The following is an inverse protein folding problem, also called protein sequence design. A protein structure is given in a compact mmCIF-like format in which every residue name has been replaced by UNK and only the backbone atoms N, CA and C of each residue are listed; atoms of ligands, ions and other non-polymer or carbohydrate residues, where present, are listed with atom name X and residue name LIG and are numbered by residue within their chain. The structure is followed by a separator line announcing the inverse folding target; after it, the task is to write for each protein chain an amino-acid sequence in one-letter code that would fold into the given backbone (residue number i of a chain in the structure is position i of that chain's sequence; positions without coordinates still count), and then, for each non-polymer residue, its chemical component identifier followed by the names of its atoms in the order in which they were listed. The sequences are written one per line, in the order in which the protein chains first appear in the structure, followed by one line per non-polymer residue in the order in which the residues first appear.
data_IF_708736702421
#
_entry.id   IF_708736702421
#
_cell.length_a   1.000
_cell.length_b   1.000
_cell.length_c   1.000
_cell.angle_alpha   90.00
_cell.angle_beta   90.00
_cell.angle_gamma   90.00
#
_symmetry.space_group_name_H-M   'P 1'
#
loop_
_entity.id
_entity.type
_entity.pdbx_description
1 polymer ?
#
# COMPACT_ATOMS: atom_id res chain seq x y z
N UNK A 1 -13.11 -23.06 -33.02
CA UNK A 1 -13.38 -23.01 -31.11
C UNK A 1 -11.92 -21.96 -30.34
N UNK A 2 -10.85 -21.73 -30.77
CA UNK A 2 -10.45 -21.08 -30.06
C UNK A 2 -10.67 -19.48 -30.46
N UNK A 3 -11.03 -19.00 -31.46
CA UNK A 3 -11.16 -17.94 -31.44
C UNK A 3 -13.09 -17.52 -30.66
N UNK A 4 -13.76 -18.13 -30.52
CA UNK A 4 -15.08 -17.99 -29.98
C UNK A 4 -14.48 -17.91 -28.30
N UNK A 5 -13.57 -19.01 -27.67
CA UNK A 5 -13.09 -18.65 -26.34
C UNK A 5 -12.09 -17.49 -25.71
N UNK A 6 -11.01 -17.23 -27.01
CA UNK A 6 -10.65 -15.85 -26.86
C UNK A 6 -11.71 -14.41 -26.33
N UNK A 7 -13.07 -14.26 -27.85
CA UNK A 7 -13.79 -13.70 -27.58
C UNK A 7 -14.59 -13.19 -26.24
N UNK A 8 -14.94 -14.78 -25.29
CA UNK A 8 -15.76 -14.93 -23.97
C UNK A 8 -14.38 -14.85 -23.02
N UNK A 9 -13.37 -15.05 -23.16
CA UNK A 9 -12.25 -14.50 -21.79
C UNK A 9 -12.20 -12.75 -22.01
N UNK A 10 -12.59 -12.50 -23.28
CA UNK A 10 -11.87 -11.10 -22.95
C UNK A 10 -13.25 -10.11 -22.56
N UNK A 11 -14.77 -10.51 -23.39
CA UNK A 11 -15.90 -9.92 -22.73
C UNK A 11 -15.94 -9.91 -21.32
N UNK A 12 -15.49 -10.98 -20.41
CA UNK A 12 -15.56 -11.14 -19.13
C UNK A 12 -15.14 -9.98 -18.58
N UNK A 13 -13.48 -10.43 -19.07
CA UNK A 13 -12.43 -9.15 -18.18
C UNK A 13 -12.84 -7.57 -18.30
N UNK A 14 -14.08 -7.27 -18.52
CA UNK A 14 -14.95 -6.52 -18.84
C UNK A 14 -15.51 -5.81 -17.70
N UNK A 15 -15.83 -6.42 -17.21
CA UNK A 15 -16.44 -6.70 -15.72
C UNK A 15 -15.86 -6.59 -14.62
N UNK A 16 -14.62 -7.31 -14.68
CA UNK A 16 -13.63 -7.75 -13.47
C UNK A 16 -13.38 -6.42 -13.01
N UNK A 17 -13.46 -5.90 -11.92
CA UNK A 17 -12.42 -4.55 -10.87
C UNK A 17 -11.62 -5.21 -10.44
N UNK A 18 -10.47 -4.13 -9.95
CA UNK A 18 -9.30 -4.77 -9.00
C UNK A 18 -10.11 -3.84 -7.97
N UNK A 19 -10.19 -4.55 -7.19
CA UNK A 19 -10.21 -4.51 -5.29
C UNK A 19 -9.16 -3.30 -4.85
N UNK A 20 -9.37 -2.61 -4.06
CA UNK A 20 -8.37 -1.49 -3.38
C UNK A 20 -7.73 -2.55 -2.22
N UNK A 21 -6.46 -3.15 -2.15
CA UNK A 21 -5.86 -3.29 -0.77
C UNK A 21 -6.16 -2.31 0.16
N UNK A 22 -6.64 -2.96 1.27
CA UNK A 22 -6.74 -2.24 2.57
C UNK A 22 -6.37 -2.27 3.55
N UNK A 23 -5.26 -3.88 3.36
CA UNK A 23 -4.36 -3.83 4.18
C UNK A 23 -3.08 -4.44 3.26
N UNK A 24 -1.72 -4.06 4.18
CA UNK A 24 -0.31 -4.28 3.07
C UNK A 24 0.30 -5.08 4.30
N UNK A 25 1.05 -6.47 4.19
CA UNK A 25 2.58 -6.66 4.85
C UNK A 25 3.72 -6.34 4.12
N UNK A 26 4.67 -5.60 4.73
CA UNK A 26 5.86 -4.85 4.04
C UNK A 26 6.80 -5.79 4.82
N UNK A 27 7.53 -6.54 4.37
CA UNK A 27 8.83 -6.99 4.68
C UNK A 27 9.76 -6.42 5.64
N UNK A 28 10.20 -7.08 6.34
CA UNK A 28 11.30 -6.35 7.29
C UNK A 28 12.31 -5.20 7.13
N UNK A 29 12.22 -4.20 7.36
CA UNK A 29 13.52 -3.53 6.64
C UNK A 29 14.78 -3.13 7.74
N UNK A 30 15.69 -3.15 7.31
CA UNK A 30 17.05 -2.84 8.50
C UNK A 30 17.54 -1.64 7.46
N UNK A 31 18.55 -0.90 8.62
CA UNK A 31 19.30 0.31 8.64
C UNK A 31 20.77 -0.21 8.78
N UNK A 32 21.61 0.84 8.46
CA UNK A 32 23.02 0.78 8.79
C UNK A 32 22.89 1.19 10.71
N UNK A 33 23.55 0.89 11.42
CA UNK A 33 23.62 1.31 12.93
C UNK A 33 24.25 2.58 12.39
N UNK A 34 25.59 2.93 11.66
CA UNK A 34 25.97 4.13 11.53
C UNK A 34 25.42 5.33 11.09
N UNK A 35 23.92 5.52 10.59
CA UNK A 35 23.16 6.04 10.16
C UNK A 35 21.82 7.13 10.97
N UNK A 36 22.37 6.66 12.35
CA UNK A 36 21.33 7.57 12.81
C UNK A 36 19.79 6.55 12.98
N UNK A 37 19.03 7.33 13.18
CA UNK A 37 17.21 6.83 13.20
C UNK A 37 16.58 6.23 12.21
N UNK A 38 15.84 5.52 11.94
CA UNK A 38 15.76 4.74 10.44
C UNK A 38 14.62 5.64 10.27
N UNK A 39 14.14 6.46 9.02
CA UNK A 39 13.42 7.08 8.38
C UNK A 39 12.85 6.52 7.33
N UNK A 40 11.39 5.93 7.79
CA UNK A 40 10.55 5.37 6.38
C UNK A 40 9.70 6.25 6.19
N UNK A 41 9.71 6.27 4.80
CA UNK A 41 8.15 7.00 3.87
C UNK A 41 7.17 6.21 3.53
N UNK A 42 5.36 6.36 4.72
CA UNK A 42 5.22 5.35 3.31
C UNK A 42 4.32 6.49 2.17
N UNK A 43 4.44 5.65 1.19
CA UNK A 43 3.61 6.00 0.19
C UNK A 43 2.67 5.02 -0.26
N UNK A 44 1.27 5.33 -0.77
CA UNK A 44 0.34 5.05 -1.44
C UNK A 44 -0.03 5.52 -2.80
N UNK A 45 -0.14 4.38 -3.72
CA UNK A 45 -0.86 4.56 -4.87
C UNK A 45 -2.49 4.99 -4.48
N UNK A 46 -2.89 5.36 -4.67
CA UNK A 46 -4.03 6.18 -4.34
C UNK A 46 -4.72 7.22 -4.89
N UNK A 47 -6.22 7.04 -5.45
CA UNK A 47 -6.26 8.35 -6.68
C UNK A 47 -7.51 9.44 -5.42
N UNK A 48 -7.21 9.07 -4.00
CA UNK A 48 -7.57 9.74 -2.69
C UNK A 48 -6.69 10.92 -2.52
N UNK A 49 -7.27 12.18 -2.78
CA UNK A 49 -6.84 13.36 -2.87
C UNK A 49 -7.46 14.02 -1.41
N UNK A 50 -8.22 13.72 -0.85
CA UNK A 50 -8.66 13.95 0.43
C UNK A 50 -7.65 13.19 1.58
N UNK A 51 -6.74 13.95 2.23
CA UNK A 51 -5.98 12.68 3.31
C UNK A 51 -7.01 11.92 3.83
N UNK A 52 -6.58 10.54 4.04
CA UNK A 52 -7.36 9.58 5.09
C UNK A 52 -6.51 8.41 5.74
N UNK A 53 -6.97 7.84 6.54
CA UNK A 53 -6.21 7.53 7.75
C UNK A 53 -5.32 6.24 7.60
N UNK A 54 -4.25 5.71 8.03
CA UNK A 54 -3.57 4.73 7.67
C UNK A 54 -2.81 4.72 9.32
N UNK A 55 -3.48 2.74 9.69
CA UNK A 55 -3.02 2.30 10.63
C UNK A 55 -1.60 1.72 10.36
N UNK A 56 -0.56 2.10 11.12
CA UNK A 56 0.48 1.51 10.94
C UNK A 56 0.83 0.99 12.26
N UNK A 57 0.87 -1.19 12.25
CA UNK A 57 0.61 -2.20 13.14
C UNK A 57 2.66 -2.62 12.84
N UNK A 58 2.53 -3.44 14.31
CA UNK A 58 4.06 -3.82 14.41
C UNK A 58 3.11 -5.44 15.00
N UNK A 59 3.23 -6.63 15.04
CA UNK A 59 3.06 -7.52 15.78
C UNK A 59 1.67 -7.42 16.36
N UNK A 60 0.55 -7.12 15.40
CA UNK A 60 -1.04 -6.61 16.05
C UNK A 60 -1.04 -5.55 16.68
N UNK A 61 -0.13 -4.86 16.97
CA UNK A 61 -0.01 -3.38 17.42
C UNK A 61 -0.11 -2.35 16.79
N UNK A 62 -0.98 -1.58 17.16
CA UNK A 62 -0.92 0.17 16.30
C UNK A 62 -0.08 0.66 17.12
N UNK A 63 1.33 1.04 16.43
CA UNK A 63 2.51 2.17 16.98
C UNK A 63 1.95 3.95 16.00
N UNK A 64 1.55 4.01 15.52
CA UNK A 64 1.29 5.15 14.04
C UNK A 64 -0.06 5.24 13.73
N UNK A 65 -0.08 6.17 13.41
CA UNK A 65 -1.35 6.46 12.33
C UNK A 65 -1.21 8.20 11.72
N UNK A 66 -0.90 7.61 10.15
CA UNK A 66 -0.48 8.94 9.30
C UNK A 66 -1.97 8.69 8.68
N UNK A 67 -1.51 10.41 8.04
CA UNK A 67 -2.58 10.78 7.19
C UNK A 67 -2.04 11.12 5.71
N UNK A 68 -2.54 9.76 4.53
CA UNK A 68 -2.01 10.22 3.18
C UNK A 68 -2.83 10.07 2.31
N UNK A 69 -2.44 10.92 1.14
CA UNK A 69 -2.98 11.32 -0.15
C UNK A 69 -2.07 10.97 -1.12
N UNK A 70 -2.93 10.76 -2.19
CA UNK A 70 -2.27 10.94 -3.45
C UNK A 70 -1.28 11.75 -3.68
N UNK A 71 -0.13 11.21 -3.92
CA UNK A 71 1.01 12.31 -4.90
C UNK A 71 2.39 12.43 -3.11
N UNK A 72 1.53 12.06 -1.98
CA UNK A 72 2.42 13.01 -0.60
C UNK A 72 2.98 12.06 0.01
N UNK A 73 4.24 11.94 -0.19
CA UNK A 73 4.52 10.20 1.01
C UNK A 73 4.68 11.25 2.43
N UNK A 74 4.65 10.38 3.12
CA UNK A 74 4.49 10.40 4.41
C UNK A 74 5.63 10.07 5.84
N UNK A 75 6.36 10.54 6.08
CA UNK A 75 7.25 10.92 7.20
C UNK A 75 6.99 9.55 8.27
N UNK A 76 7.17 8.48 8.26
CA UNK A 76 6.86 7.02 9.16
C UNK A 76 8.57 7.19 10.27
N UNK A 77 8.14 7.11 11.31
CA UNK A 77 9.36 6.44 12.60
C UNK A 77 8.73 5.33 13.00
N UNK A 78 9.66 4.13 12.29
CA UNK A 78 9.45 3.12 13.16
C UNK A 78 9.95 2.83 14.97
N UNK A 79 8.85 2.14 15.39
CA UNK A 79 8.84 2.21 17.05
C UNK A 79 10.62 0.99 16.80
N UNK A 80 11.30 1.89 17.97
CA UNK A 80 12.33 0.95 18.08
C UNK A 80 12.07 0.29 19.17
#
# INVERSE_FOLDING_TARGET
MKKFLLAICTFLCLFLNAQLDTEHWFAPMSESPLQGAPQCYLYLSTNETVPFSVQVSNNNTVFSNVQVSKGNPVLMRPYM
#
